data_IF_921908782354
#
_entry.id   IF_921908782354
#
_cell.length_a   1.000
_cell.length_b   1.000
_cell.length_c   1.000
_cell.angle_alpha   90.00
_cell.angle_beta   90.00
_cell.angle_gamma   90.00
#
_symmetry.space_group_name_H-M   'P 1'
#
loop_
_entity.id
_entity.type
_entity.pdbx_description
1 polymer ?
#
# COMPACT_ATOMS: atom_id res chain seq x y z
N UNK A 1 24.37 21.39 5.08
CA UNK A 1 23.56 20.56 4.28
C UNK A 1 22.99 19.37 5.26
N UNK A 2 22.27 19.61 5.79
CA UNK A 2 21.71 18.35 6.80
C UNK A 2 20.28 18.87 6.79
N UNK A 3 19.46 20.14 7.06
CA UNK A 3 18.00 19.90 7.00
C UNK A 3 17.06 19.57 5.76
N UNK A 4 17.57 19.05 4.69
CA UNK A 4 17.05 18.31 3.18
C UNK A 4 17.01 16.39 3.32
N UNK A 5 18.43 16.35 4.14
CA UNK A 5 18.58 14.98 4.25
C UNK A 5 17.61 14.36 5.05
N UNK A 6 17.14 15.02 6.41
CA UNK A 6 16.18 14.59 7.30
C UNK A 6 15.37 14.41 6.80
N UNK A 7 14.32 15.32 5.76
CA UNK A 7 13.31 15.30 4.94
C UNK A 7 12.93 14.14 4.11
N UNK A 8 13.45 13.69 3.68
CA UNK A 8 13.99 12.64 2.40
C UNK A 8 14.01 11.56 3.16
N UNK A 9 14.44 11.34 4.17
CA UNK A 9 14.42 9.88 4.72
C UNK A 9 12.80 9.79 5.37
N UNK A 10 12.30 10.54 6.22
CA UNK A 10 11.01 11.30 6.35
C UNK A 10 9.75 10.49 5.27
N UNK A 11 9.89 11.19 4.81
CA UNK A 11 9.03 11.14 3.30
C UNK A 11 9.03 10.20 2.53
N UNK A 12 10.45 8.55 2.38
CA UNK A 12 10.59 7.73 1.76
C UNK A 12 9.93 6.72 3.15
N UNK A 13 9.96 6.45 3.86
CA UNK A 13 9.04 5.88 5.10
C UNK A 13 8.08 6.34 4.96
N UNK A 14 7.14 7.39 4.67
CA UNK A 14 5.65 7.52 4.66
C UNK A 14 5.52 7.42 3.22
N UNK A 15 6.03 7.30 2.31
CA UNK A 15 5.29 6.95 0.85
C UNK A 15 5.44 5.57 1.12
N UNK A 16 6.51 4.82 1.54
CA UNK A 16 6.80 2.78 1.19
C UNK A 16 5.42 2.60 2.58
N UNK A 17 4.75 3.16 3.84
CA UNK A 17 4.16 3.01 4.62
C UNK A 17 2.68 3.39 3.83
N UNK A 18 2.77 3.84 2.96
CA UNK A 18 1.18 4.79 2.49
C UNK A 18 0.15 5.90 3.07
N UNK A 19 1.55 6.72 4.02
CA UNK A 19 1.16 7.15 4.62
C UNK A 19 0.80 8.87 4.03
N UNK A 20 1.51 9.28 3.04
CA UNK A 20 1.51 10.36 2.54
C UNK A 20 -0.26 11.10 1.96
N UNK A 21 0.03 12.23 1.95
CA UNK A 21 -1.49 12.99 1.08
C UNK A 21 -1.17 12.63 -0.28
N UNK A 22 -2.19 12.87 -1.03
CA UNK A 22 -1.65 12.95 -2.78
C UNK A 22 -0.99 14.25 -2.69
N UNK A 23 -1.35 14.99 -2.37
CA UNK A 23 -0.57 16.25 -2.39
C UNK A 23 1.16 16.37 -2.40
N UNK A 24 1.70 15.58 -1.21
CA UNK A 24 3.01 14.96 -0.89
C UNK A 24 3.41 13.98 -1.92
N UNK A 25 2.59 13.41 -2.09
CA UNK A 25 3.60 12.17 -2.98
C UNK A 25 3.44 12.72 -4.70
N UNK A 26 3.03 13.62 -5.17
CA UNK A 26 3.05 13.92 -6.47
C UNK A 26 4.63 14.85 -6.20
N UNK A 27 5.10 15.58 -5.12
CA UNK A 27 5.76 16.35 -4.78
C UNK A 27 7.15 15.62 -4.35
N UNK A 28 7.29 14.70 -4.11
CA UNK A 28 8.01 13.64 -3.81
C UNK A 28 8.24 12.76 -5.09
N UNK A 29 7.69 12.25 -6.18
CA UNK A 29 7.96 11.53 -7.26
C UNK A 29 8.82 12.49 -7.92
N UNK A 30 8.34 14.26 -7.97
CA UNK A 30 9.15 14.97 -8.48
C UNK A 30 10.74 14.97 -8.47
N UNK A 31 10.76 15.01 -6.75
CA UNK A 31 12.04 15.25 -6.10
C UNK A 31 12.70 13.59 -6.63
N UNK A 32 11.71 12.70 -6.81
CA UNK A 32 12.48 11.51 -7.02
C UNK A 32 13.45 11.03 -8.22
N UNK A 33 12.71 11.78 -9.35
CA UNK A 33 13.54 12.06 -10.75
C UNK A 33 14.42 12.93 -11.02
N UNK A 34 14.69 13.67 -10.26
CA UNK A 34 15.87 14.82 -10.18
C UNK A 34 17.31 14.39 -9.20
N UNK A 35 16.59 13.60 -8.27
CA UNK A 35 17.51 12.84 -7.01
C UNK A 35 17.63 11.32 -7.21
N UNK A 36 18.83 11.24 -7.46
CA UNK A 36 19.32 9.33 -7.75
C UNK A 36 19.98 8.97 -6.52
N UNK A 37 20.29 9.57 -5.59
CA UNK A 37 20.35 9.50 -4.08
C UNK A 37 19.00 9.11 -3.13
N UNK A 38 18.67 9.45 -3.36
CA UNK A 38 16.86 9.37 -2.81
C UNK A 38 16.24 8.25 -3.51
N UNK A 39 16.17 7.98 -5.11
CA UNK A 39 15.83 7.11 -5.21
C UNK A 39 16.72 5.52 -4.85
N UNK A 40 17.96 5.75 -4.75
CA UNK A 40 18.60 4.24 -4.19
C UNK A 40 18.46 3.79 -2.80
N UNK A 41 18.06 5.09 -1.97
CA UNK A 41 17.51 5.03 -0.23
C UNK A 41 16.25 4.64 -0.27
N UNK A 42 15.54 4.62 -1.52
CA UNK A 42 13.40 4.61 -1.56
C UNK A 42 13.80 3.00 -1.91
N UNK A 43 14.61 2.63 -3.12
CA UNK A 43 14.81 0.79 -3.26
C UNK A 43 15.33 0.47 -2.23
N UNK A 44 16.34 0.67 -1.41
CA UNK A 44 16.53 -0.23 0.36
C UNK A 44 15.44 0.05 1.15
N UNK A 45 14.38 0.98 1.14
CA UNK A 45 13.32 0.92 1.75
C UNK A 45 12.68 -0.33 1.21
N UNK A 46 12.21 -0.63 0.31
CA UNK A 46 11.28 -1.10 -0.64
C UNK A 46 12.00 -3.19 -0.66
N UNK A 47 12.91 -2.83 -0.31
CA UNK A 47 13.24 -4.30 -0.38
C UNK A 47 13.39 -4.61 1.34
N UNK A 48 13.31 -3.73 2.36
CA UNK A 48 13.03 -4.25 3.71
C UNK A 48 11.71 -4.69 3.76
N UNK A 49 10.86 -3.10 2.73
CA UNK A 49 9.31 -3.88 3.40
C UNK A 49 9.16 -5.05 2.84
N UNK A 50 9.70 -5.48 1.98
CA UNK A 50 9.37 -7.08 0.98
C UNK A 50 10.05 -8.38 1.54
N UNK A 51 10.61 -7.85 2.43
CA UNK A 51 11.41 -8.63 3.79
C UNK A 51 10.63 -8.47 5.02
N UNK A 52 9.88 -7.52 4.87
CA UNK A 52 8.99 -8.03 6.16
C UNK A 52 7.48 -8.25 5.73
N UNK A 53 7.22 -8.29 5.15
CA UNK A 53 5.81 -8.60 4.24
C UNK A 53 5.99 -10.05 3.74
N UNK A 54 7.04 -10.76 4.39
CA UNK A 54 7.40 -12.27 3.45
C UNK A 54 7.40 -12.76 5.04
N UNK A 55 6.49 -12.36 6.22
CA UNK A 55 6.69 -12.46 7.58
C UNK A 55 5.37 -14.32 7.18
N UNK A 56 5.44 -14.97 8.52
CA UNK A 56 4.65 -15.69 8.18
C UNK A 56 3.03 -15.62 7.75
N UNK A 57 2.36 -16.55 6.78
CA UNK A 57 1.35 -15.80 5.87
C UNK A 57 0.42 -16.40 7.15
N UNK A 58 -0.48 -15.19 7.54
CA UNK A 58 -1.93 -15.69 8.03
C UNK A 58 -2.89 -16.18 7.13
N UNK A 59 -3.14 -17.01 7.19
CA UNK A 59 -4.01 -17.48 6.10
C UNK A 59 -5.81 -17.07 6.66
N UNK A 60 -6.01 -16.30 5.26
CA UNK A 60 -7.30 -15.56 5.61
C UNK A 60 -8.67 -16.76 6.19
N UNK A 61 -9.52 -16.74 6.89
CA UNK A 61 -10.41 -17.25 7.29
C UNK A 61 -10.91 -17.55 6.17
N UNK A 62 -11.73 -18.60 6.39
CA UNK A 62 -12.75 -19.36 5.20
C UNK A 62 -13.64 -18.13 4.99
N UNK A 63 -14.05 -17.56 5.87
CA UNK A 63 -15.36 -16.72 5.54
C UNK A 63 -14.94 -15.64 5.10
N UNK A 64 -13.78 -14.86 5.02
CA UNK A 64 -12.96 -13.81 4.69
C UNK A 64 -13.05 -14.06 3.16
N UNK A 65 -12.48 -15.26 2.75
CA UNK A 65 -12.56 -15.34 1.27
C UNK A 65 -13.44 -15.32 0.87
N UNK A 66 -14.84 -16.64 1.25
CA UNK A 66 -15.93 -16.32 0.22
C UNK A 66 -16.82 -15.23 0.32
N UNK A 67 -16.63 -14.32 1.50
CA UNK A 67 -16.79 -12.56 0.95
C UNK A 67 -16.32 -12.03 -0.49
N UNK A 68 -14.81 -11.69 0.01
CA UNK A 68 -13.99 -11.62 -1.33
C UNK A 68 -14.49 -11.92 -2.79
N UNK A 69 -14.69 -13.16 -2.53
CA UNK A 69 -15.39 -13.63 -4.00
C UNK A 69 -16.38 -13.63 -4.54
N UNK A 70 -17.17 -13.41 -3.82
CA UNK A 70 -18.80 -12.90 -3.87
C UNK A 70 -18.81 -11.59 -3.93
N UNK A 71 -18.19 -10.48 -3.71
CA UNK A 71 -17.64 -8.90 -3.63
C UNK A 71 -16.81 -9.00 -5.48
N UNK A 72 -15.95 -9.78 -5.71
CA UNK A 72 -15.26 -9.40 -7.08
C UNK A 72 -16.28 -9.87 -8.03
N UNK A 73 -17.12 -11.16 -7.24
CA UNK A 73 -17.97 -11.38 -8.74
C UNK A 73 -19.08 -10.15 -8.99
N UNK A 74 -19.94 -9.61 -7.80
CA UNK A 74 -20.55 -8.64 -7.83
C UNK A 74 -19.96 -7.25 -8.77
N UNK A 75 -18.52 -7.11 -8.69
CA UNK A 75 -17.71 -5.99 -9.56
C UNK A 75 -17.81 -6.15 -10.59
N UNK A 76 -17.56 -7.47 -11.33
CA UNK A 76 -17.25 -8.03 -12.53
C UNK A 76 -18.21 -7.86 -13.44
N UNK A 77 -19.54 -8.67 -12.70
CA UNK A 77 -20.69 -8.50 -13.95
C UNK A 77 -22.11 -7.77 -13.89
N UNK A 78 -21.36 -6.48 -13.02
CA UNK A 78 -22.72 -5.23 -13.19
C UNK A 78 -23.88 -5.29 -12.62
N UNK A 79 -23.66 -6.38 -11.37
CA UNK A 79 -24.90 -7.45 -11.41
C UNK A 79 -25.84 -6.24 -9.86
N UNK A 80 -27.32 -6.02 -9.71
CA UNK A 80 -27.59 -4.51 -9.27
C UNK A 80 -27.59 -5.45 -7.70
N UNK A 81 -26.78 -4.20 -6.92
CA UNK A 81 -27.14 -4.62 -5.05
C UNK A 81 -27.85 -5.41 -4.56
N UNK A 82 -27.75 -6.55 -4.11
CA UNK A 82 -28.93 -7.30 -3.28
C UNK A 82 -28.03 -6.90 -2.14
N UNK A 83 -28.15 -6.61 -0.65
CA UNK A 83 -27.97 -6.72 0.04
C UNK A 83 -27.53 -8.02 0.77
N UNK A 84 -25.90 -7.72 1.24
CA UNK A 84 -25.67 -9.05 2.10
C UNK A 84 -26.14 -9.59 3.20
N UNK A 85 -27.36 -10.13 3.27
CA UNK A 85 -27.85 -10.67 4.44
C UNK A 85 -26.31 -11.33 5.08
N UNK A 86 -26.30 -10.87 6.65
CA UNK A 86 -25.70 -11.80 7.45
C UNK A 86 -26.01 -13.07 7.29
N UNK A 87 -24.53 -14.36 7.45
CA UNK A 87 -24.85 -15.72 7.33
C UNK A 87 -24.96 -15.94 8.68
N UNK A 88 -26.09 -16.88 8.99
CA UNK A 88 -26.51 -17.22 10.27
C UNK A 88 -25.25 -18.07 10.88
N UNK A 89 -24.65 -18.02 12.35
CA UNK A 89 -23.85 -17.90 13.30
C UNK A 89 -24.35 -19.80 13.09
#
# INVERSE_FOLDING_TARGET
MTALDNTCAAYEAALVAQALSASTSADLAAHLTDCPACRRKLAAYRQMREGLLCGPFVSPGENLVARLMRMARHRLTGSPKKPLRPLPH
#
